data_IF_509535381355
#
_entry.id   IF_509535381355
#
_cell.length_a   1.000
_cell.length_b   1.000
_cell.length_c   1.000
_cell.angle_alpha   90.00
_cell.angle_beta   90.00
_cell.angle_gamma   90.00
#
_symmetry.space_group_name_H-M   'P 1'
#
loop_
_entity.id
_entity.type
_entity.pdbx_description
1 polymer ?
#
# COMPACT_ATOMS: atom_id res chain seq x y z
N UNK A 1 11.39 8.34 -19.11
CA UNK A 1 11.45 6.90 -17.45
C UNK A 1 10.56 7.80 -16.78
N UNK A 2 9.54 7.04 -16.24
CA UNK A 2 8.93 7.94 -14.84
C UNK A 2 9.27 7.64 -13.63
N UNK A 3 10.00 8.53 -13.15
CA UNK A 3 10.66 8.19 -11.82
C UNK A 3 9.78 8.04 -10.65
N UNK A 4 9.72 6.45 -10.37
CA UNK A 4 8.49 6.47 -8.87
C UNK A 4 9.41 7.03 -8.10
N UNK A 5 8.12 7.86 -7.02
CA UNK A 5 8.98 8.21 -5.93
C UNK A 5 7.99 7.08 -4.82
N UNK A 6 8.93 6.52 -4.14
CA UNK A 6 8.18 5.69 -2.70
C UNK A 6 8.50 6.51 -1.58
N UNK A 7 7.10 6.31 -1.10
CA UNK A 7 6.43 7.06 0.47
C UNK A 7 6.70 6.36 1.31
N UNK A 8 6.93 6.41 2.21
CA UNK A 8 7.18 5.46 3.22
C UNK A 8 5.85 5.44 4.43
N UNK A 9 5.18 4.53 4.29
CA UNK A 9 3.79 4.28 4.82
C UNK A 9 4.20 3.86 6.06
N UNK A 10 3.99 4.76 7.56
CA UNK A 10 4.58 4.36 8.70
C UNK A 10 3.47 3.43 9.08
N UNK A 11 3.95 2.37 9.32
CA UNK A 11 2.71 1.67 10.33
C UNK A 11 3.59 1.56 11.82
N UNK A 12 3.45 1.10 13.20
CA UNK A 12 3.76 0.69 14.19
C UNK A 12 4.05 -0.50 14.34
N UNK A 13 5.17 -0.89 13.55
CA UNK A 13 6.16 -2.23 13.67
C UNK A 13 7.33 -1.86 14.31
N UNK A 14 7.10 -2.58 15.65
CA UNK A 14 8.70 -2.41 16.36
C UNK A 14 9.50 -3.69 16.83
N UNK A 15 11.17 -3.19 17.30
CA UNK A 15 11.55 -4.53 17.65
C UNK A 15 11.18 -4.91 19.01
N UNK A 16 11.25 -6.16 19.24
CA UNK A 16 11.08 -6.43 20.65
C UNK A 16 11.72 -6.28 21.75
N UNK A 17 12.91 -6.72 20.85
CA UNK A 17 14.31 -6.37 21.68
C UNK A 17 14.39 -5.17 22.14
N UNK A 18 14.51 -4.09 21.45
CA UNK A 18 14.29 -2.79 21.56
C UNK A 18 13.59 -1.95 22.75
N UNK A 19 12.46 -2.51 22.85
CA UNK A 19 11.33 -2.53 24.24
C UNK A 19 11.80 -3.03 25.08
N UNK A 20 12.15 -4.06 25.23
CA UNK A 20 12.71 -5.14 26.14
C UNK A 20 13.83 -4.49 27.01
N UNK A 21 15.01 -3.93 26.22
CA UNK A 21 15.91 -3.26 26.34
C UNK A 21 15.94 -1.86 27.58
N UNK A 22 14.88 -1.13 26.53
CA UNK A 22 14.06 0.14 27.49
C UNK A 22 13.71 -0.11 28.87
N UNK A 23 13.15 -1.24 28.73
CA UNK A 23 12.14 -2.15 29.87
C UNK A 23 13.42 -2.27 30.75
N UNK A 24 14.66 -2.53 30.59
CA UNK A 24 15.45 -3.22 31.48
C UNK A 24 15.65 -2.66 32.77
N UNK A 25 15.71 -3.24 33.48
CA UNK A 25 15.60 -2.78 35.50
C UNK A 25 17.30 -2.29 35.89
N UNK A 26 18.15 -2.64 34.90
CA UNK A 26 19.12 -2.22 35.03
C UNK A 26 19.83 -0.77 34.29
N UNK A 27 20.58 -0.16 34.61
CA UNK A 27 20.84 1.23 33.99
C UNK A 27 22.35 0.76 33.48
N UNK A 28 22.74 0.38 34.24
CA UNK A 28 24.44 0.33 33.65
C UNK A 28 24.75 -1.52 34.80
N UNK A 29 25.80 -2.07 33.93
CA UNK A 29 25.82 -3.15 34.17
C UNK A 29 26.89 -4.11 32.71
N UNK A 30 28.13 -4.84 33.90
CA UNK A 30 28.95 -5.42 33.39
C UNK A 30 27.86 -6.24 31.64
N UNK A 31 28.94 -6.28 30.54
CA UNK A 31 28.59 -6.87 29.51
C UNK A 31 28.43 -7.76 29.64
N UNK A 32 28.91 -8.95 30.77
CA UNK A 32 28.03 -10.63 30.78
C UNK A 32 26.77 -10.32 31.08
N UNK A 33 26.42 -9.51 32.44
CA UNK A 33 24.84 -9.58 32.70
C UNK A 33 24.40 -8.92 32.05
N UNK A 34 24.58 -8.10 30.77
CA UNK A 34 23.97 -7.89 29.64
C UNK A 34 23.25 -8.99 28.79
N UNK A 35 24.28 -9.47 28.62
CA UNK A 35 24.24 -10.93 27.83
C UNK A 35 23.15 -11.60 28.22
N UNK A 36 23.11 -12.18 29.95
CA UNK A 36 22.61 -12.84 30.37
C UNK A 36 20.99 -12.57 30.33
N UNK A 37 21.09 -11.28 30.80
CA UNK A 37 20.06 -10.68 30.51
C UNK A 37 18.89 -10.86 29.11
N UNK A 38 19.57 -10.69 27.85
CA UNK A 38 19.19 -10.46 26.99
C UNK A 38 18.58 -11.71 26.26
N UNK A 39 19.30 -12.76 26.82
CA UNK A 39 18.99 -14.61 26.60
C UNK A 39 18.08 -14.75 27.21
N UNK A 40 17.87 -14.53 28.51
CA UNK A 40 16.49 -14.43 29.39
C UNK A 40 15.70 -13.99 28.40
N UNK A 41 15.11 -12.49 27.63
CA UNK A 41 14.44 -12.10 27.33
C UNK A 41 13.73 -12.96 26.17
N UNK A 42 14.46 -14.12 25.62
CA UNK A 42 14.00 -15.40 24.30
C UNK A 42 12.75 -15.53 24.80
N UNK A 43 12.57 -15.80 26.15
CA UNK A 43 12.17 -16.64 26.72
C UNK A 43 10.83 -16.12 26.76
N UNK A 44 10.84 -14.29 26.98
CA UNK A 44 9.57 -13.45 27.23
C UNK A 44 8.95 -12.84 25.61
N UNK A 45 9.76 -13.43 24.44
CA UNK A 45 8.74 -13.12 23.20
C UNK A 45 9.79 -12.29 22.75
N UNK A 46 11.53 -12.10 22.96
CA UNK A 46 11.95 -11.64 21.68
C UNK A 46 12.14 -12.68 20.85
N UNK A 47 12.50 -12.49 19.31
CA UNK A 47 12.98 -13.70 18.64
C UNK A 47 14.31 -14.11 18.92
N UNK A 48 14.63 -14.98 18.78
CA UNK A 48 16.38 -15.52 18.61
C UNK A 48 17.34 -15.35 17.75
N UNK A 49 16.39 -14.66 16.23
CA UNK A 49 16.86 -14.40 15.29
C UNK A 49 17.23 -12.72 15.65
N UNK A 50 16.66 -12.00 16.49
CA UNK A 50 16.64 -10.46 16.12
C UNK A 50 17.31 -10.40 17.31
N UNK A 51 17.40 -11.21 18.16
CA UNK A 51 18.79 -11.11 19.26
C UNK A 51 20.25 -11.38 18.41
N UNK A 52 19.98 -12.68 17.97
CA UNK A 52 21.24 -13.01 17.26
C UNK A 52 21.23 -11.80 15.94
N UNK A 53 20.86 -11.19 15.40
CA UNK A 53 20.98 -9.91 14.62
C UNK A 53 21.67 -8.70 15.16
N UNK A 54 21.13 -8.59 16.34
CA UNK A 54 21.41 -7.47 17.41
C UNK A 54 22.94 -7.83 18.08
N UNK A 55 23.64 -9.02 17.41
CA UNK A 55 24.51 -9.38 19.10
C UNK A 55 25.99 -8.98 17.93
N UNK A 56 25.98 -8.97 16.51
CA UNK A 56 27.30 -8.32 15.91
C UNK A 56 27.51 -6.77 16.35
N UNK A 57 25.92 -6.17 16.61
CA UNK A 57 26.24 -4.47 16.83
C UNK A 57 26.09 -4.32 18.03
N UNK A 58 25.92 -5.09 18.93
CA UNK A 58 25.97 -4.48 20.30
C UNK A 58 27.26 -4.98 21.15
N UNK A 59 27.77 -5.65 20.74
CA UNK A 59 29.05 -6.08 20.79
C UNK A 59 30.33 -6.04 20.47
N UNK A 60 30.19 -5.62 19.01
CA UNK A 60 31.20 -5.57 18.04
C UNK A 60 32.58 -4.63 18.71
N UNK A 61 32.26 -4.04 19.49
CA UNK A 61 33.74 -2.81 20.21
C UNK A 61 33.77 -3.51 21.51
N UNK A 62 33.60 -4.41 22.30
CA UNK A 62 33.30 -5.58 23.59
C UNK A 62 34.19 -6.73 23.20
N UNK A 63 35.71 -6.24 23.77
CA UNK A 63 36.81 -7.50 23.48
C UNK A 63 36.46 -7.68 25.29
N UNK A 64 36.15 -7.48 26.02
CA UNK A 64 36.36 -7.91 27.73
C UNK A 64 34.73 -7.91 28.36
N UNK A 65 34.01 -8.78 28.94
CA UNK A 65 32.91 -8.91 29.29
C UNK A 65 32.88 -7.91 30.98
N UNK A 66 33.61 -7.68 31.21
CA UNK A 66 33.79 -6.75 32.42
C UNK A 66 33.70 -5.19 32.31
N UNK A 67 33.89 -4.87 31.04
CA UNK A 67 32.85 -3.31 30.65
C UNK A 67 31.69 -3.31 30.97
N UNK A 68 31.53 -2.20 31.65
CA UNK A 68 30.45 -1.56 32.30
C UNK A 68 29.86 -0.85 31.27
N UNK A 69 28.61 -1.49 30.78
CA UNK A 69 27.70 -0.65 29.68
C UNK A 69 26.72 -0.24 29.81
N UNK A 70 26.32 1.01 29.57
CA UNK A 70 24.86 1.97 30.14
C UNK A 70 24.01 1.25 29.30
N UNK A 71 22.73 1.54 29.45
CA UNK A 71 21.45 0.75 28.75
C UNK A 71 21.30 2.23 27.90
N UNK A 72 21.34 3.13 27.90
CA UNK A 72 21.85 4.23 26.84
C UNK A 72 23.12 3.73 25.56
N UNK A 73 23.59 3.63 25.95
CA UNK A 73 25.08 3.42 25.19
C UNK A 73 23.95 1.92 24.12
N UNK A 74 23.91 0.66 24.69
CA UNK A 74 23.11 -0.28 24.25
C UNK A 74 21.95 0.45 23.08
N UNK A 75 21.12 0.66 23.63
CA UNK A 75 19.49 1.59 22.64
C UNK A 75 19.97 2.26 21.66
N UNK A 76 21.17 3.04 21.69
CA UNK A 76 21.54 3.74 21.22
C UNK A 76 22.41 3.00 19.25
N UNK A 77 23.47 1.29 19.71
CA UNK A 77 23.66 0.80 18.81
C UNK A 77 22.56 0.05 18.10
N UNK A 78 21.16 -0.02 18.99
CA UNK A 78 20.26 -0.59 18.38
C UNK A 78 19.02 0.55 17.40
N UNK A 79 19.48 1.41 16.82
CA UNK A 79 18.66 2.36 16.14
C UNK A 79 18.46 2.25 14.49
N UNK A 80 19.47 1.19 14.19
CA UNK A 80 19.34 0.70 13.07
C UNK A 80 19.56 -0.56 12.84
N UNK A 81 18.71 -1.64 13.17
CA UNK A 81 18.66 -2.94 13.68
C UNK A 81 18.14 -3.33 12.17
N UNK A 82 19.10 -4.80 11.75
CA UNK A 82 18.88 -5.33 10.52
C UNK A 82 17.74 -6.06 10.55
N UNK A 83 16.71 -5.90 11.49
CA UNK A 83 15.31 -6.08 11.61
C UNK A 83 14.29 -5.01 11.74
N UNK A 84 14.73 -3.80 11.52
CA UNK A 84 13.93 -2.61 11.50
C UNK A 84 13.14 -2.83 9.47
N UNK A 85 12.00 -2.43 10.16
CA UNK A 85 11.07 -2.56 8.67
C UNK A 85 10.81 -1.22 8.13
N UNK A 86 10.75 -0.83 7.41
CA UNK A 86 9.90 -0.04 6.42
C UNK A 86 9.36 -0.35 5.08
N UNK A 87 7.91 0.05 5.28
CA UNK A 87 6.93 -0.22 4.39
C UNK A 87 6.59 0.74 3.47
N UNK A 88 7.22 0.58 2.33
CA UNK A 88 6.72 1.69 1.18
C UNK A 88 5.66 1.54 0.14
N UNK A 89 5.11 2.38 -0.30
CA UNK A 89 4.02 2.90 -1.32
C UNK A 89 4.60 3.43 -2.46
N UNK A 90 4.88 2.94 -3.68
CA UNK A 90 4.92 3.25 -4.59
C UNK A 90 4.30 4.41 -5.59
N UNK A 91 4.63 5.09 -5.46
CA UNK A 91 3.48 6.53 -6.18
C UNK A 91 4.05 7.12 -7.48
N UNK A 92 3.35 7.31 -8.25
CA UNK A 92 3.67 8.23 -9.70
C UNK A 92 4.33 9.31 -9.20
N UNK A 93 5.04 9.87 -9.54
CA UNK A 93 5.98 11.10 -9.43
C UNK A 93 5.31 12.66 -9.71
N UNK A 94 4.05 12.52 -10.87
CA UNK A 94 3.19 13.12 -11.45
C UNK A 94 1.70 12.52 -11.07
N UNK A 95 0.93 13.00 -9.84
CA UNK A 95 -0.67 12.66 -10.10
C UNK A 95 -0.91 12.85 -11.78
N UNK A 96 -1.61 11.82 -12.02
CA UNK A 96 -2.87 11.79 -13.37
C UNK A 96 -3.43 13.38 -13.17
N UNK A 97 -3.17 14.42 -14.52
CA UNK A 97 -4.09 15.32 -14.87
C UNK A 97 -5.20 15.23 -13.85
N UNK A 98 -5.59 16.67 -13.01
CA UNK A 98 -7.10 16.37 -12.55
C UNK A 98 -7.97 16.18 -13.97
N UNK A 99 -8.69 15.19 -13.93
CA UNK A 99 -10.02 15.05 -15.33
C UNK A 99 -10.68 16.11 -14.77
N UNK A 100 -11.17 17.22 -15.55
CA UNK A 100 -12.55 18.03 -15.81
C UNK A 100 -13.16 17.84 -16.43
N UNK A 101 -14.70 17.20 -16.41
CA UNK A 101 -16.07 17.31 -18.07
C UNK A 101 -15.89 18.98 -17.42
N UNK A 102 -16.07 18.92 -18.89
CA UNK A 102 -16.73 20.34 -19.56
C UNK A 102 -18.18 20.50 -19.17
N UNK A 103 -19.08 21.12 -18.68
CA UNK A 103 -19.92 21.53 -18.41
C UNK A 103 -20.57 22.84 -19.48
N UNK A 104 -20.25 24.01 -19.02
CA UNK A 104 -20.60 25.02 -19.85
C UNK A 104 -21.92 24.98 -19.71
N UNK A 105 -22.31 25.97 -18.43
CA UNK A 105 -23.66 25.88 -18.15
C UNK A 105 -23.60 27.31 -16.94
N UNK A 106 -25.47 27.92 -17.04
CA UNK A 106 -25.44 28.66 -16.11
C UNK A 106 -25.88 28.78 -14.88
N UNK A 107 -25.11 28.64 -13.87
CA UNK A 107 -25.94 28.33 -12.23
C UNK A 107 -27.15 28.84 -12.05
N UNK A 108 -28.10 27.65 -11.77
CA UNK A 108 -29.22 28.23 -11.51
C UNK A 108 -29.76 28.31 -10.43
N UNK A 109 -29.13 28.46 -9.09
CA UNK A 109 -29.48 28.93 -7.72
C UNK A 109 -29.07 30.31 -7.72
N UNK A 110 -30.21 30.75 -7.15
CA UNK A 110 -30.01 32.16 -6.45
C UNK A 110 -29.72 31.74 -5.01
N UNK A 111 -28.30 31.54 -4.83
CA UNK A 111 -27.68 31.59 -3.58
C UNK A 111 -26.79 33.16 -3.76
N UNK A 112 -27.95 33.88 -2.63
CA UNK A 112 -27.34 35.19 -2.28
C UNK A 112 -25.83 35.20 -1.93
N UNK A 113 -24.77 35.80 -3.16
CA UNK A 113 -23.44 35.99 -2.57
C UNK A 113 -23.21 36.67 -1.46
N UNK A 114 -23.02 36.19 -0.33
CA UNK A 114 -23.17 37.13 1.15
C UNK A 114 -21.24 37.71 0.88
N UNK A 115 -20.93 38.54 -0.15
CA UNK A 115 -19.29 39.07 0.24
C UNK A 115 -18.93 40.03 -0.59
N UNK A 116 -19.27 40.18 -1.84
CA UNK A 116 -18.86 41.07 -2.20
C UNK A 116 -20.51 41.99 -3.18
N UNK A 117 -20.34 43.70 -2.22
CA UNK A 117 -21.73 44.37 -2.26
C UNK A 117 -21.42 44.70 -3.59
N UNK A 118 -20.45 45.04 -4.69
CA UNK A 118 -20.28 46.14 -5.36
C UNK A 118 -20.73 45.10 -6.77
N UNK A 119 -20.44 43.70 -7.43
CA UNK A 119 -20.54 43.21 -8.23
C UNK A 119 -22.22 43.16 -8.94
N UNK A 120 -22.43 43.71 -9.99
CA UNK A 120 -23.56 43.49 -10.91
C UNK A 120 -24.32 42.95 -10.92
N UNK A 121 -24.92 42.03 -10.28
CA UNK A 121 -25.80 40.88 -10.85
C UNK A 121 -25.64 40.59 -12.08
N UNK A 122 -24.47 39.47 -11.92
CA UNK A 122 -24.44 38.62 -13.33
C UNK A 122 -24.01 36.78 -12.81
N UNK A 123 -24.92 35.84 -12.87
CA UNK A 123 -24.97 34.51 -12.86
C UNK A 123 -23.68 34.01 -13.47
N UNK A 124 -23.04 33.23 -12.51
CA UNK A 124 -21.63 32.34 -12.53
C UNK A 124 -22.34 31.40 -13.70
N UNK A 125 -21.37 31.28 -14.27
CA UNK A 125 -21.07 30.27 -15.42
C UNK A 125 -20.25 28.99 -14.65
N UNK A 126 -20.86 27.75 -14.59
CA UNK A 126 -20.52 26.44 -14.05
C UNK A 126 -19.69 26.24 -15.81
N UNK A 127 -18.31 26.25 -15.70
CA UNK A 127 -17.39 26.15 -17.06
C UNK A 127 -16.88 24.15 -16.31
N UNK A 128 -16.53 24.11 -15.30
CA UNK A 128 -15.71 22.56 -15.32
C UNK A 128 -16.08 21.57 -14.16
N UNK A 129 -16.28 20.25 -14.07
CA UNK A 129 -16.49 20.02 -12.81
C UNK A 129 -15.65 18.68 -12.88
N UNK A 130 -15.06 18.61 -11.56
CA UNK A 130 -14.38 17.22 -11.01
C UNK A 130 -15.08 16.62 -9.74
N UNK A 131 -15.73 15.52 -9.90
CA UNK A 131 -17.16 14.79 -9.38
C UNK A 131 -15.98 13.56 -8.27
N UNK A 132 -14.65 13.49 -8.73
CA UNK A 132 -13.84 12.52 -7.60
C UNK A 132 -13.61 13.74 -6.45
N UNK A 133 -13.44 15.02 -6.48
CA UNK A 133 -12.65 15.71 -5.02
C UNK A 133 -14.41 16.55 -5.19
N UNK A 134 -15.36 16.51 -5.89
CA UNK A 134 -16.40 17.95 -5.52
C UNK A 134 -15.89 19.01 -5.76
N UNK A 135 -15.37 19.54 -6.93
CA UNK A 135 -14.71 20.62 -7.47
C UNK A 135 -15.67 21.21 -8.41
N UNK A 136 -16.45 21.91 -8.54
CA UNK A 136 -17.14 22.93 -9.18
C UNK A 136 -16.36 24.37 -9.83
N UNK A 137 -15.30 24.54 -11.24
CA UNK A 137 -15.17 25.39 -11.78
C UNK A 137 -15.95 26.47 -12.33
N UNK A 138 -16.35 27.99 -11.25
CA UNK A 138 -17.35 28.76 -12.14
C UNK A 138 -16.56 29.87 -12.48
N UNK A 139 -16.90 30.87 -13.56
CA UNK A 139 -16.23 31.85 -14.07
C UNK A 139 -17.36 33.22 -13.61
N UNK A 140 -17.39 34.64 -13.50
CA UNK A 140 -17.86 35.78 -13.37
C UNK A 140 -16.99 36.29 -13.75
N UNK A 141 -18.11 37.31 -14.99
CA UNK A 141 -18.13 38.13 -15.66
C UNK A 141 -18.57 39.86 -14.97
N UNK A 142 -17.61 40.12 -14.45
CA UNK A 142 -17.47 41.35 -13.50
C UNK A 142 -17.18 42.56 -14.25
N UNK A 143 -18.27 43.60 -14.04
CA UNK A 143 -17.71 44.93 -14.89
C UNK A 143 -17.67 46.14 -13.68
N UNK A 144 -15.95 46.74 -13.47
CA UNK A 144 -16.01 47.35 -12.62
C UNK A 144 -15.46 48.79 -14.03
N UNK A 145 -14.90 49.62 -12.85
CA UNK A 145 -13.90 50.90 -13.10
C UNK A 145 -12.68 50.53 -14.10
N UNK A 146 -12.31 49.74 -14.61
CA UNK A 146 -11.32 48.92 -14.82
C UNK A 146 -11.77 48.51 -16.57
N UNK A 147 -12.85 47.53 -16.44
CA UNK A 147 -13.93 47.25 -17.48
C UNK A 147 -14.16 45.82 -17.29
N UNK A 148 -14.34 44.87 -17.90
CA UNK A 148 -14.65 43.65 -18.46
C UNK A 148 -13.93 42.62 -17.78
N UNK A 149 -13.76 42.44 -16.56
CA UNK A 149 -13.06 41.41 -16.20
C UNK A 149 -13.85 40.07 -15.94
N UNK A 150 -13.22 38.53 -15.82
CA UNK A 150 -13.43 37.04 -15.24
C UNK A 150 -12.50 37.26 -14.36
N UNK A 151 -13.36 36.82 -13.09
CA UNK A 151 -12.88 35.96 -12.03
C UNK A 151 -13.07 34.65 -12.03
N UNK A 152 -12.55 33.93 -11.49
CA UNK A 152 -13.02 32.05 -11.62
C UNK A 152 -12.51 31.61 -9.91
N UNK A 153 -13.29 30.46 -9.55
CA UNK A 153 -13.25 30.54 -8.20
C UNK A 153 -13.68 28.86 -8.33
N UNK A 154 -13.48 27.95 -7.15
CA UNK A 154 -13.93 26.70 -6.80
C UNK A 154 -14.79 26.77 -5.89
N UNK A 155 -15.97 26.28 -6.35
CA UNK A 155 -16.98 25.43 -5.49
C UNK A 155 -16.72 23.99 -5.41
N UNK A 156 -18.03 23.71 -3.92
CA UNK A 156 -18.23 22.91 -3.59
C UNK A 156 -20.07 22.35 -4.56
N UNK A 157 -19.64 20.94 -4.18
CA UNK A 157 -21.33 20.35 -4.67
C UNK A 157 -22.81 21.00 -4.16
N UNK A 158 -22.56 21.68 -3.50
CA UNK A 158 -23.70 22.48 -2.87
C UNK A 158 -23.37 24.79 -3.26
N UNK A 159 -22.68 24.76 -4.34
CA UNK A 159 -22.17 26.35 -4.53
C UNK A 159 -21.80 26.77 -3.61
N UNK A 160 -20.87 26.03 -2.41
CA UNK A 160 -19.67 27.61 -1.65
C UNK A 160 -19.00 27.25 -1.84
N UNK A 161 -18.28 28.30 -1.27
CA UNK A 161 -16.44 28.28 -1.72
C UNK A 161 -15.90 26.83 -1.20
N UNK A 162 -15.14 25.83 -1.87
CA UNK A 162 -14.45 24.75 -1.62
C UNK A 162 -13.68 24.74 -0.42
N UNK A 163 -14.11 23.64 0.42
CA UNK A 163 -13.21 24.13 1.85
C UNK A 163 -12.82 22.66 2.07
N UNK A 164 -11.22 22.69 2.87
CA UNK A 164 -11.42 20.87 3.63
C UNK A 164 -11.37 21.14 4.96
N UNK A 165 -11.97 20.42 6.16
CA UNK A 165 -11.20 20.12 7.24
C UNK A 165 -9.97 20.43 7.93
N UNK A 166 -9.18 19.06 6.55
CA UNK A 166 -7.77 18.58 6.62
C UNK A 166 -6.83 19.76 6.22
N UNK A 167 -6.96 20.92 5.40
CA UNK A 167 -6.16 22.39 5.26
C UNK A 167 -6.42 22.95 5.85
N UNK A 168 -7.31 23.05 7.18
CA UNK A 168 -7.44 24.32 8.04
C UNK A 168 -8.37 25.23 7.33
N UNK A 169 -8.95 26.36 8.06
CA UNK A 169 -9.73 27.76 7.69
C UNK A 169 -9.05 28.43 6.58
N UNK A 170 -8.21 28.23 5.65
CA UNK A 170 -7.85 28.75 4.41
C UNK A 170 -9.52 28.93 3.53
N UNK A 171 -9.69 30.28 3.09
CA UNK A 171 -10.39 30.76 2.62
C UNK A 171 -10.21 30.70 0.97
N UNK A 172 -11.04 29.91 -0.13
CA UNK A 172 -10.76 29.71 -1.57
C UNK A 172 -10.86 30.78 -2.18
N UNK A 173 -9.65 31.19 -2.63
CA UNK A 173 -9.36 32.60 -3.44
C UNK A 173 -10.07 32.60 -4.93
N UNK A 174 -10.22 33.87 -5.28
CA UNK A 174 -10.43 34.02 -6.82
C UNK A 174 -8.99 34.20 -7.39
N UNK A 175 -9.50 33.38 -8.81
CA UNK A 175 -8.39 33.46 -9.43
C UNK A 175 -8.41 34.19 -11.01
N UNK A 176 -7.44 34.71 -11.67
CA UNK A 176 -7.44 35.05 -12.66
C UNK A 176 -7.99 34.81 -13.89
N UNK A 177 -7.55 33.23 -14.33
CA UNK A 177 -8.44 32.24 -15.47
C UNK A 177 -8.35 31.18 -14.76
N UNK A 178 -9.21 30.14 -15.61
CA UNK A 178 -9.66 28.36 -15.89
C UNK A 178 -8.34 27.97 -15.11
N UNK A 179 -7.09 28.52 -15.88
CA UNK A 179 -5.83 27.19 -15.46
C UNK A 179 -5.57 27.99 -14.09
N UNK A 180 -5.24 29.04 -13.33
CA UNK A 180 -5.12 29.33 -12.31
C UNK A 180 -5.85 28.32 -11.13
N UNK A 181 -7.17 28.12 -11.27
CA UNK A 181 -8.25 27.30 -10.84
C UNK A 181 -7.90 26.15 -10.55
N UNK A 182 -7.80 25.43 -11.88
CA UNK A 182 -7.05 24.23 -11.70
C UNK A 182 -5.84 23.79 -11.24
N UNK A 183 -4.75 24.63 -11.37
CA UNK A 183 -3.53 24.51 -10.87
C UNK A 183 -3.73 24.27 -9.38
N UNK A 184 -4.77 25.55 -8.50
CA UNK A 184 -5.19 25.48 -7.42
C UNK A 184 -5.36 24.09 -6.61
N UNK A 185 -6.70 24.02 -7.98
CA UNK A 185 -7.41 22.10 -7.77
C UNK A 185 -5.98 21.00 -7.64
N UNK A 186 -5.24 20.73 -8.28
CA UNK A 186 -4.22 20.07 -8.06
C UNK A 186 -3.20 20.21 -7.33
N UNK A 187 -2.98 21.36 -6.76
CA UNK A 187 -2.32 21.88 -5.29
C UNK A 187 -3.14 21.48 -4.17
N UNK A 188 -4.57 21.73 -3.68
CA UNK A 188 -5.33 21.20 -2.91
C UNK A 188 -5.08 19.43 -2.87
N UNK A 189 -5.79 18.76 -4.17
CA UNK A 189 -5.20 17.58 -3.88
C UNK A 189 -3.70 16.88 -3.69
N UNK A 190 -2.99 17.73 -4.08
CA UNK A 190 -1.14 17.12 -3.55
C UNK A 190 -1.46 17.14 -2.09
N UNK A 191 -1.82 18.56 -1.55
CA UNK A 191 -2.00 18.44 -0.08
C UNK A 191 -2.82 17.37 0.36
N UNK A 192 -4.22 17.30 -0.44
CA UNK A 192 -4.90 15.93 0.14
C UNK A 192 -4.66 14.91 0.65
N UNK A 193 -4.08 14.62 -0.72
CA UNK A 193 -3.53 12.98 -1.04
C UNK A 193 -2.31 12.33 -0.20
N UNK A 194 -1.76 12.35 0.74
CA UNK A 194 -1.18 11.96 1.82
C UNK A 194 -1.68 11.52 2.92
N UNK A 195 -2.96 12.41 3.02
CA UNK A 195 -4.28 12.75 4.13
C UNK A 195 -5.59 11.33 3.71
N UNK A 196 -6.02 11.46 2.67
CA UNK A 196 -7.54 10.70 2.08
C UNK A 196 -6.65 9.60 1.57
N UNK A 197 -5.57 9.21 1.47
CA UNK A 197 -4.77 7.79 0.95
C UNK A 197 -5.23 7.68 -0.98
N UNK A 198 -5.66 8.94 -1.44
CA UNK A 198 -6.79 8.72 -2.58
C UNK A 198 -6.59 9.56 -3.56
N UNK A 199 -5.23 10.74 -4.29
CA UNK A 199 -4.89 11.35 -4.98
C UNK A 199 -3.50 11.02 -5.84
N UNK A 200 -2.60 10.58 -5.69
CA UNK A 200 -1.83 10.05 -6.42
C UNK A 200 -2.25 8.50 -6.97
N UNK A 201 -1.98 8.29 -7.81
CA UNK A 201 -2.45 6.59 -7.99
C UNK A 201 -1.34 6.19 -7.46
N UNK A 202 -1.45 5.06 -6.60
CA UNK A 202 0.04 4.30 -6.66
C UNK A 202 0.29 3.87 -7.68
N UNK A 203 1.81 4.37 -7.87
CA UNK A 203 2.20 3.58 -9.33
C UNK A 203 2.10 2.10 -8.99
N UNK A 204 1.38 1.14 -9.22
CA UNK A 204 1.04 0.19 -9.66
C UNK A 204 1.74 -0.80 -10.67
N UNK A 205 2.23 -1.74 -10.51
CA UNK A 205 3.32 -2.09 -11.84
C UNK A 205 2.76 -3.28 -12.16
N UNK A 206 1.98 -4.00 -11.38
CA UNK A 206 0.93 -5.22 -11.41
C UNK A 206 -0.37 -5.44 -11.79
N UNK A 207 -1.27 -4.36 -11.76
CA UNK A 207 -2.30 -4.10 -11.48
C UNK A 207 -3.16 -5.02 -12.70
N UNK A 208 -2.65 -5.78 -13.88
CA UNK A 208 -3.55 -6.20 -14.93
C UNK A 208 -3.31 -7.63 -14.01
N UNK A 209 -2.96 -7.86 -12.82
CA UNK A 209 -2.32 -9.55 -11.93
C UNK A 209 -3.21 -9.41 -10.88
N UNK A 210 -4.08 -7.83 -10.73
CA UNK A 210 -5.20 -8.01 -9.74
C UNK A 210 -6.58 -8.96 -9.78
N UNK A 211 -6.85 -9.36 -9.21
CA UNK A 211 -8.07 -9.75 -8.93
C UNK A 211 -9.35 -9.12 -8.73
N UNK A 212 -9.94 -9.65 -9.56
CA UNK A 212 -11.25 -8.64 -10.39
C UNK A 212 -12.01 -8.01 -9.21
N UNK A 213 -12.87 -6.86 -9.04
CA UNK A 213 -14.10 -6.44 -8.03
C UNK A 213 -13.52 -5.74 -6.64
N UNK A 214 -12.57 -5.87 -6.50
CA UNK A 214 -11.71 -5.12 -5.65
C UNK A 214 -11.50 -3.62 -5.73
N UNK A 215 -11.78 -2.87 -4.57
CA UNK A 215 -11.63 -1.37 -4.69
C UNK A 215 -9.61 -1.04 -4.46
N UNK A 216 -9.48 -0.15 -4.48
CA UNK A 216 -8.35 0.71 -3.66
C UNK A 216 -7.23 -0.46 -3.61
N UNK A 217 -6.81 -0.96 -5.17
CA UNK A 217 -5.66 -1.87 -5.40
C UNK A 217 -4.33 -1.16 -5.45
N UNK A 218 -3.65 -1.70 -4.09
CA UNK A 218 -2.11 -1.23 -4.13
C UNK A 218 -0.91 -2.43 -3.84
N UNK A 219 -0.05 -2.23 -4.26
CA UNK A 219 1.43 -2.81 -4.08
C UNK A 219 1.99 -2.05 -2.89
N UNK A 220 2.77 -3.26 -1.86
CA UNK A 220 3.25 -2.78 -1.08
C UNK A 220 4.98 -2.89 -1.00
N UNK A 221 5.79 -2.25 -0.36
CA UNK A 221 6.99 -2.93 -1.01
C UNK A 221 7.65 -3.18 0.76
N UNK A 222 7.87 -4.05 1.13
CA UNK A 222 8.13 -4.01 2.72
C UNK A 222 10.09 -4.43 2.79
N UNK A 223 10.72 -3.21 3.23
CA UNK A 223 12.61 -3.34 3.39
C UNK A 223 12.54 -3.06 4.49
N UNK A 224 13.66 -4.06 4.91
CA UNK A 224 14.46 -3.79 5.62
C UNK A 224 16.07 -3.00 5.45
N UNK A 225 15.79 -1.63 5.71
CA UNK A 225 17.06 -0.73 5.11
C UNK A 225 18.33 -0.93 5.58
N UNK A 226 18.28 -1.46 7.09
CA UNK A 226 19.54 -1.58 7.87
C UNK A 226 20.29 -3.36 7.66
N UNK A 227 19.61 -3.98 6.82
CA UNK A 227 19.87 -5.97 7.13
C UNK A 227 21.25 -5.58 5.69
N UNK A 228 22.10 -6.10 5.92
CA UNK A 228 23.51 -6.02 5.15
C UNK A 228 23.07 -7.34 4.55
N UNK A 229 22.16 -7.55 2.74
CA UNK A 229 21.86 -8.64 1.87
C UNK A 229 23.40 -8.60 1.32
N UNK A 230 23.91 -10.05 1.58
CA UNK A 230 25.25 -9.94 1.06
C UNK A 230 25.60 -9.69 -0.59
N UNK A 231 24.62 -9.25 -1.06
CA UNK A 231 24.94 -8.35 -2.44
C UNK A 231 23.67 -7.73 -2.64
N UNK A 232 23.73 -6.16 -2.58
CA UNK A 232 22.34 -5.19 -2.39
C UNK A 232 21.02 -6.50 -3.31
N UNK A 233 20.58 -6.56 -2.53
CA UNK A 233 19.13 -7.53 -3.11
C UNK A 233 18.72 -6.87 -3.60
N UNK A 234 18.86 -6.48 -5.18
CA UNK A 234 17.49 -6.06 -6.04
C UNK A 234 16.94 -6.93 -6.65
N UNK A 235 15.53 -7.12 -6.54
CA UNK A 235 15.06 -8.13 -7.42
C UNK A 235 15.19 -7.61 -8.81
N UNK A 236 15.93 -8.21 -10.00
CA UNK A 236 15.75 -7.21 -11.11
C UNK A 236 14.97 -7.70 -11.70
N UNK A 237 13.31 -8.73 -11.12
CA UNK A 237 12.77 -8.41 -11.99
C UNK A 237 11.09 -7.84 -11.35
N UNK A 238 10.66 -7.82 -10.10
CA UNK A 238 9.56 -7.26 -9.62
C UNK A 238 9.47 -5.79 -9.06
N UNK A 239 10.66 -5.49 -8.74
CA UNK A 239 10.70 -3.79 -8.06
C UNK A 239 12.55 -3.64 -7.88
N UNK A 240 13.04 -2.36 -8.60
CA UNK A 240 14.30 -1.73 -8.22
C UNK A 240 14.17 -1.27 -7.21
N UNK A 241 13.98 -1.61 -5.82
CA UNK A 241 13.82 -1.06 -4.72
C UNK A 241 15.11 -2.15 -3.47
N UNK A 242 15.90 -0.92 -3.06
CA UNK A 242 16.80 -1.77 -2.68
C UNK A 242 16.16 -2.48 -1.06
N UNK A 243 17.16 -3.30 -1.12
CA UNK A 243 16.44 -4.28 0.51
C UNK A 243 14.71 -4.63 0.30
N UNK A 244 14.57 -4.83 -0.66
CA UNK A 244 13.20 -5.36 -0.58
C UNK A 244 13.38 -6.83 -0.40
N UNK A 245 12.82 -6.79 1.48
CA UNK A 245 12.05 -8.28 1.90
C UNK A 245 11.18 -9.10 1.29
N UNK A 246 9.68 -8.48 1.09
CA UNK A 246 8.62 -8.84 0.33
C UNK A 246 7.58 -7.82 -0.19
N UNK A 247 6.86 -7.97 -1.50
CA UNK A 247 5.87 -7.38 -2.04
C UNK A 247 4.53 -8.02 -1.36
N UNK A 248 3.79 -7.21 -1.19
CA UNK A 248 2.15 -7.62 -1.12
C UNK A 248 1.42 -6.70 -2.42
N UNK A 249 0.33 -7.64 -2.31
CA UNK A 249 -0.64 -7.52 -3.53
C UNK A 249 -1.71 -7.03 -2.70
N UNK A 250 -2.39 -5.77 -2.72
CA UNK A 250 -4.10 -5.78 -1.90
C UNK A 250 -4.75 -4.90 -2.53
N UNK A 251 -6.18 -5.45 -2.33
CA UNK A 251 -7.84 -4.55 -2.80
C UNK A 251 -8.05 -4.47 -1.78
N UNK A 252 -9.31 -3.68 -1.07
CA UNK A 252 -10.47 -3.34 -0.65
C UNK A 252 -11.49 -4.26 -1.46
N UNK A 253 -12.26 -4.99 -0.40
CA UNK A 253 -13.86 -5.56 -1.01
C UNK A 253 -14.69 -5.78 -0.02
N UNK A 254 -15.63 -5.70 0.13
CA UNK A 254 -17.39 -5.83 0.98
C UNK A 254 -17.63 -7.00 0.89
N UNK A 255 -18.41 -7.64 1.74
CA UNK A 255 -19.44 -8.63 2.22
C UNK A 255 -20.23 -7.74 3.13
N UNK A 256 -21.53 -7.72 2.62
CA UNK A 256 -22.29 -7.00 3.10
C UNK A 256 -21.70 -5.61 3.81
N UNK A 257 -22.16 -5.22 4.77
CA UNK A 257 -21.49 -3.72 5.52
C UNK A 257 -20.04 -4.08 5.76
N UNK A 258 -19.35 -4.82 5.98
CA UNK A 258 -18.20 -5.38 6.34
C UNK A 258 -17.25 -5.08 5.28
N UNK A 259 -15.86 -4.46 5.46
CA UNK A 259 -15.02 -4.02 4.53
C UNK A 259 -13.48 -4.73 4.98
N UNK A 260 -13.02 -5.19 4.02
CA UNK A 260 -11.92 -5.89 4.47
C UNK A 260 -10.87 -5.91 3.23
N UNK A 261 -9.71 -6.05 3.77
CA UNK A 261 -8.30 -6.09 3.31
C UNK A 261 -8.25 -6.89 2.57
N UNK A 262 -8.03 -7.55 1.40
CA UNK A 262 -7.84 -8.85 1.13
C UNK A 262 -6.10 -8.40 0.67
N UNK A 263 -6.02 -9.60 0.73
CA UNK A 263 -4.44 -9.64 0.33
C UNK A 263 -4.38 -10.56 -0.53
N UNK A 264 -4.44 -10.59 -2.11
CA UNK A 264 -4.26 -11.57 -3.41
C UNK A 264 -2.65 -11.55 -3.54
N UNK A 265 -1.61 -11.51 -2.65
CA UNK A 265 -0.15 -11.75 -3.40
C UNK A 265 0.10 -11.37 -1.30
N UNK A 266 1.35 -12.41 -1.32
CA UNK A 266 2.35 -12.28 -0.73
C UNK A 266 3.69 -12.98 -1.08
N UNK A 267 4.70 -12.09 -1.35
CA UNK A 267 5.54 -12.80 -1.80
C UNK A 267 7.39 -12.07 -2.02
N UNK A 268 7.76 -13.34 -1.21
CA UNK A 268 9.70 -12.97 -1.47
C UNK A 268 10.62 -13.44 -2.36
N UNK A 269 10.93 -12.51 -2.78
CA UNK A 269 12.00 -13.13 -3.49
C UNK A 269 13.06 -13.26 -2.89
N UNK A 270 13.84 -12.83 -2.13
CA UNK A 270 14.98 -12.98 -1.25
C UNK A 270 14.85 -14.45 -0.36
N UNK A 271 13.71 -14.47 0.17
CA UNK A 271 13.42 -15.56 0.92
C UNK A 271 13.04 -17.15 -0.19
N UNK A 272 12.88 -16.95 -1.30
CA UNK A 272 12.56 -18.21 -2.32
C UNK A 272 13.66 -18.06 -2.89
N UNK A 273 15.00 -16.96 -2.76
CA UNK A 273 16.55 -17.22 -3.44
C UNK A 273 16.92 -17.82 -2.55
N UNK A 274 17.27 -17.66 -1.21
CA UNK A 274 17.24 -17.86 -0.02
C UNK A 274 17.19 -19.66 -0.17
N UNK A 275 15.79 -19.77 0.01
CA UNK A 275 15.36 -21.45 0.06
C UNK A 275 16.05 -22.24 -1.19
N UNK A 276 15.93 -21.65 -2.36
CA UNK A 276 16.57 -22.53 -3.47
C UNK A 276 17.98 -22.67 -3.62
N UNK A 277 18.99 -21.55 -2.78
CA UNK A 277 20.69 -22.04 -3.00
C UNK A 277 20.32 -23.08 -1.85
N UNK A 278 19.85 -23.19 -0.61
CA UNK A 278 19.94 -24.53 0.35
C UNK A 278 20.23 -26.08 -0.15
N UNK A 279 18.68 -26.18 -1.22
CA UNK A 279 18.42 -26.60 -1.58
C UNK A 279 19.93 -27.44 -2.98
N UNK A 280 20.30 -26.43 -3.51
CA UNK A 280 21.36 -26.77 -4.20
C UNK A 280 22.44 -27.37 -4.02
N UNK A 281 22.34 -27.55 -2.66
CA UNK A 281 23.81 -27.84 -1.64
C UNK A 281 25.04 -26.41 -2.15
N UNK A 282 24.72 -25.29 -2.64
CA UNK A 282 25.84 -23.99 -2.80
C UNK A 282 26.45 -23.02 -1.40
N UNK A 283 26.16 -24.09 0.17
CA UNK A 283 26.27 -23.28 1.03
C UNK A 283 26.40 -22.37 1.93
N UNK A 284 26.05 -21.49 0.95
CA UNK A 284 25.41 -19.76 1.72
C UNK A 284 24.79 -20.07 2.95
N UNK A 285 24.60 -19.59 4.06
CA UNK A 285 24.21 -19.75 5.21
C UNK A 285 23.14 -18.38 4.89
N UNK A 286 22.04 -18.38 4.35
CA UNK A 286 21.45 -17.15 4.45
C UNK A 286 21.16 -16.98 6.28
N UNK A 287 21.65 -15.60 6.35
CA UNK A 287 21.23 -15.28 8.16
C UNK A 287 20.45 -14.09 8.18
N UNK A 288 19.10 -14.54 7.10
CA UNK A 288 18.40 -13.26 7.17
C UNK A 288 17.31 -13.98 8.75
N UNK A 289 17.09 -13.27 9.25
CA UNK A 289 16.25 -13.26 10.46
C UNK A 289 14.76 -13.23 10.50
N UNK A 290 14.50 -12.52 8.64
CA UNK A 290 13.29 -13.25 8.83
C UNK A 290 12.77 -14.78 8.17
N UNK A 291 13.95 -14.93 7.94
CA UNK A 291 13.84 -16.80 7.18
C UNK A 291 13.10 -17.59 7.94
N UNK A 292 11.79 -18.03 7.54
CA UNK A 292 10.89 -18.61 8.34
C UNK A 292 9.81 -17.09 9.04
N UNK A 293 9.84 -16.31 9.31
CA UNK A 293 8.83 -15.18 10.03
C UNK A 293 8.51 -14.20 8.82
N UNK A 294 9.03 -14.11 7.33
CA UNK A 294 8.61 -13.18 6.57
C UNK A 294 7.28 -13.02 6.47
N UNK A 295 6.62 -14.33 6.55
CA UNK A 295 5.03 -14.61 6.10
C UNK A 295 4.00 -13.80 7.21
N UNK A 296 4.70 -14.54 8.66
CA UNK A 296 3.66 -13.35 9.51
C UNK A 296 4.20 -12.25 9.70
N UNK A 297 5.19 -11.68 9.35
CA UNK A 297 5.73 -9.84 9.55
C UNK A 297 4.27 -9.29 8.20
N UNK A 298 4.44 -10.44 6.72
CA UNK A 298 3.40 -9.31 6.09
C UNK A 298 2.15 -9.58 6.21
N UNK A 299 1.85 -10.22 7.26
CA UNK A 299 0.59 -10.53 7.76
C UNK A 299 0.01 -9.48 9.09
N UNK A 300 1.46 -8.91 9.51
CA UNK A 300 0.96 -8.18 10.72
C UNK A 300 1.10 -6.93 10.42
N UNK A 301 1.86 -6.65 8.89
CA UNK A 301 1.70 -5.03 8.54
C UNK A 301 0.75 -5.39 7.48
N UNK A 302 -0.32 -6.15 6.78
CA UNK A 302 -0.91 -5.86 6.43
C UNK A 302 -2.73 -5.94 7.72
N UNK A 303 -2.54 -6.60 8.85
CA UNK A 303 -3.30 -6.13 9.91
C UNK A 303 -3.21 -4.64 10.07
N UNK A 304 -1.86 -4.11 10.33
CA UNK A 304 -1.98 -2.58 10.56
C UNK A 304 -2.40 -1.54 9.49
N UNK A 305 -2.16 -1.99 8.18
CA UNK A 305 -2.43 -0.65 7.08
C UNK A 305 -4.15 -1.81 7.47
N UNK A 306 -5.29 -2.31 7.55
CA UNK A 306 -6.15 -2.40 7.85
C UNK A 306 -6.46 -1.84 9.08
N UNK A 307 -5.92 -1.60 10.34
CA UNK A 307 -6.53 -0.67 11.37
C UNK A 307 -6.47 0.39 10.75
N UNK A 308 -4.98 0.98 10.19
CA UNK A 308 -5.33 2.44 9.90
C UNK A 308 -6.03 3.05 8.68
N UNK A 309 -6.78 2.09 7.82
CA UNK A 309 -7.55 2.17 7.11
C UNK A 309 -9.10 2.01 7.22
N UNK A 310 -9.30 1.40 8.74
CA UNK A 310 -10.51 1.93 9.08
C UNK A 310 -11.25 0.23 8.88
N UNK A 311 -10.96 -0.68 8.15
CA UNK A 311 -11.15 -1.96 7.57
C UNK A 311 -11.72 -2.51 8.83
N UNK A 312 -12.80 -3.92 8.61
CA UNK A 312 -13.00 -4.93 9.47
C UNK A 312 -12.13 -5.99 9.37
N UNK A 313 -11.43 -6.56 8.72
CA UNK A 313 -10.65 -7.25 8.83
C UNK A 313 -9.27 -7.58 7.54
N UNK A 314 -8.69 -8.42 7.63
CA UNK A 314 -7.89 -8.94 6.38
C UNK A 314 -8.53 -10.29 6.21
N UNK A 315 -8.64 -10.29 4.82
CA UNK A 315 -8.63 -11.60 4.20
C UNK A 315 -7.33 -12.03 3.32
N UNK A 316 -7.13 -13.63 3.03
CA UNK A 316 -6.04 -14.05 2.53
C UNK A 316 -6.67 -14.65 1.15
N UNK A 317 -5.88 -14.52 -0.14
CA UNK A 317 -6.05 -15.56 -1.34
C UNK A 317 -6.17 -16.89 -1.20
N UNK A 318 -6.75 -17.53 -1.68
CA UNK A 318 -6.49 -19.37 -1.41
C UNK A 318 -5.24 -19.57 -2.76
N UNK A 319 -4.72 -20.44 -3.07
CA UNK A 319 -3.74 -20.80 -3.76
C UNK A 319 -4.59 -20.89 -4.89
N UNK A 320 -5.91 -21.51 -5.63
CA UNK A 320 -6.21 -21.55 -6.57
C UNK A 320 -6.47 -19.99 -7.40
N UNK A 321 -6.32 -18.46 -6.52
CA UNK A 321 -6.68 -17.50 -7.49
C UNK A 321 -5.28 -16.97 -7.95
N UNK A 322 -4.35 -16.93 -7.30
CA UNK A 322 -3.25 -17.17 -8.51
C UNK A 322 -2.68 -17.97 -9.25
N UNK A 323 -3.30 -18.96 -9.34
CA UNK A 323 -3.10 -19.91 -10.13
C UNK A 323 -4.04 -19.77 -11.59
N UNK A 324 -5.46 -18.93 -11.54
CA UNK A 324 -6.42 -18.36 -12.51
C UNK A 324 -6.05 -16.96 -13.12
N UNK A 325 -4.84 -16.15 -12.28
CA UNK A 325 -4.57 -15.12 -12.30
C UNK A 325 -3.27 -15.65 -13.22
N UNK A 326 -2.19 -16.41 -12.88
CA UNK A 326 -1.06 -16.65 -14.04
C UNK A 326 -1.14 -17.43 -14.69
N UNK A 327 -2.35 -18.30 -15.03
CA UNK A 327 -2.46 -19.56 -15.75
C UNK A 327 -1.91 -20.71 -15.92
N UNK A 328 -1.30 -20.87 -14.39
CA UNK A 328 0.04 -21.84 -14.40
C UNK A 328 -0.50 -22.56 -13.23
N UNK A 329 -1.00 -23.54 -12.97
CA UNK A 329 -1.31 -24.35 -11.97
C UNK A 329 0.05 -24.39 -11.40
N UNK A 330 -0.20 -24.27 -10.09
CA UNK A 330 1.29 -24.90 -8.95
C UNK A 330 0.81 -24.91 -7.98
N UNK A 331 1.60 -26.54 -7.85
CA UNK A 331 1.26 -27.46 -6.20
C UNK A 331 1.61 -26.70 -4.58
N UNK A 332 2.54 -25.95 -5.19
CA UNK A 332 3.71 -25.15 -4.28
C UNK A 332 2.66 -23.67 -3.67
N UNK A 333 1.97 -23.56 -4.91
CA UNK A 333 0.86 -22.27 -3.80
C UNK A 333 -0.10 -22.60 -3.32
N UNK A 334 -0.93 -23.70 -3.69
CA UNK A 334 -1.46 -24.19 -2.80
C UNK A 334 -0.97 -24.52 -2.02
N UNK A 335 0.00 -25.22 -1.32
CA UNK A 335 0.82 -25.34 -0.62
C UNK A 335 1.25 -24.70 0.38
N UNK A 336 1.72 -22.82 -0.10
CA UNK A 336 2.17 -22.07 0.62
C UNK A 336 0.74 -21.07 1.13
N UNK A 337 -0.55 -20.68 0.12
CA UNK A 337 -1.89 -19.94 0.30
C UNK A 337 -2.35 -20.87 1.41
N UNK A 338 -2.74 -21.75 1.22
CA UNK A 338 -3.78 -22.85 1.52
C UNK A 338 -2.96 -23.79 3.35
N UNK A 339 -1.74 -23.61 3.13
CA UNK A 339 -1.00 -23.98 4.07
C UNK A 339 -0.60 -23.86 4.96
N UNK A 340 0.64 -22.49 4.67
CA UNK A 340 1.79 -21.64 4.94
C UNK A 340 1.00 -20.58 5.46
N UNK A 341 0.33 -20.01 4.87
CA UNK A 341 -0.33 -18.57 5.06
C UNK A 341 -1.63 -18.69 6.02
N UNK A 342 -2.39 -19.67 5.93
CA UNK A 342 -3.43 -19.93 6.52
C UNK A 342 -3.12 -20.21 8.33
N UNK A 343 -1.83 -21.25 8.40
CA UNK A 343 -1.12 -21.22 9.44
C UNK A 343 -0.77 -20.39 10.59
N UNK A 344 -0.39 -19.55 9.37
CA UNK A 344 0.18 -18.03 10.42
C UNK A 344 -0.83 -17.72 10.23
N UNK A 345 -1.76 -17.06 9.93
CA UNK A 345 -2.89 -16.30 10.12
C UNK A 345 -3.58 -16.79 11.32
N UNK A 346 -3.87 -17.91 11.51
CA UNK A 346 -4.59 -18.69 12.63
C UNK A 346 -3.44 -18.27 13.88
N UNK A 347 -2.28 -18.75 13.86
CA UNK A 347 -1.19 -18.08 15.12
C UNK A 347 -1.65 -16.45 15.47
N UNK A 348 -1.67 -15.62 14.15
CA UNK A 348 -1.76 -14.05 14.16
C UNK A 348 -3.40 -14.38 15.71
N UNK A 349 -4.09 -14.53 15.24
CA UNK A 349 -5.50 -14.38 15.26
C UNK A 349 -5.25 -14.65 17.06
N UNK A 350 -5.12 -15.97 17.47
CA UNK A 350 -4.87 -16.70 18.41
C UNK A 350 -3.73 -15.92 19.66
N UNK A 351 -2.65 -15.33 18.66
CA UNK A 351 -1.88 -14.28 19.77
C UNK A 351 -2.48 -12.79 19.63
N UNK A 352 -3.23 -12.23 19.14
CA UNK A 352 -3.96 -11.43 19.00
C UNK A 352 -5.78 -11.07 19.97
N UNK A 353 -5.65 -12.51 19.89
CA UNK A 353 -7.29 -12.72 20.40
C UNK A 353 -8.65 -12.49 19.03
N UNK A 354 -8.11 -12.36 18.36
CA UNK A 354 -9.32 -11.96 17.21
C UNK A 354 -9.84 -13.39 16.91
N UNK A 355 -11.18 -12.98 16.11
CA UNK A 355 -11.85 -13.69 15.63
C UNK A 355 -11.49 -13.92 14.51
N UNK A 356 -11.05 -15.51 13.93
CA UNK A 356 -11.15 -16.00 12.87
C UNK A 356 -12.57 -16.43 12.31
N UNK A 357 -12.92 -16.14 11.04
CA UNK A 357 -13.96 -16.26 10.06
C UNK A 357 -13.78 -16.70 8.70
N UNK A 358 -14.52 -16.91 7.69
CA UNK A 358 -14.98 -16.35 6.40
C UNK A 358 -15.54 -15.26 5.77
N UNK A 359 -14.93 -15.06 4.51
CA UNK A 359 -15.60 -13.89 3.73
C UNK A 359 -15.65 -14.51 2.36
N UNK A 360 -16.89 -13.90 1.72
CA UNK A 360 -17.28 -14.37 0.33
C UNK A 360 -16.60 -13.05 -0.37
N UNK A 361 -16.00 -12.88 -1.28
CA UNK A 361 -16.10 -12.02 -2.70
C UNK A 361 -16.31 -12.44 -3.67
N UNK A 362 -16.94 -11.41 -4.77
CA UNK A 362 -16.90 -11.74 -6.12
C UNK A 362 -15.97 -11.61 -6.86
N UNK A 363 -15.32 -12.48 -7.37
CA UNK A 363 -14.15 -13.00 -8.71
C UNK A 363 -14.46 -12.75 -9.87
N UNK A 364 -13.33 -12.61 -10.85
CA UNK A 364 -14.18 -13.55 -11.94
C UNK A 364 -13.61 -14.62 -12.47
N UNK A 365 -14.13 -15.84 -12.58
CA UNK A 365 -13.74 -17.39 -13.00
C UNK A 365 -12.52 -17.21 -14.02
N UNK A 366 -12.69 -15.97 -14.91
CA UNK A 366 -11.76 -15.67 -16.16
C UNK A 366 -11.18 -14.64 -15.83
N UNK A 367 -9.57 -15.05 -15.74
CA UNK A 367 -8.91 -14.19 -15.61
C UNK A 367 -7.45 -13.89 -16.76
N UNK A 368 -8.16 -12.40 -17.22
CA UNK A 368 -7.59 -12.16 -18.55
C UNK A 368 -6.49 -11.10 -18.48
N UNK A 369 -5.54 -11.04 -19.46
CA UNK A 369 -4.39 -10.24 -19.17
C UNK A 369 -4.22 -9.58 -20.79
N UNK A 370 -4.39 -8.20 -20.85
CA UNK A 370 -4.51 -7.49 -22.10
C UNK A 370 -2.43 -6.94 -22.39
N UNK A 371 -2.01 -7.87 -23.14
CA UNK A 371 -0.85 -7.42 -23.61
C UNK A 371 -0.43 -6.77 -24.60
N UNK A 372 0.79 -6.38 -24.92
CA UNK A 372 1.05 -5.75 -26.26
C UNK A 372 1.38 -6.47 -26.86
N UNK A 373 1.24 -6.82 -28.13
CA UNK A 373 1.34 -7.47 -29.42
C UNK A 373 2.08 -6.47 -30.61
N UNK A 374 3.08 -7.45 -31.30
CA UNK A 374 3.93 -6.31 -32.38
C UNK A 374 3.66 -7.18 -33.99
N UNK A 375 2.69 -6.63 -34.86
CA UNK A 375 2.46 -7.07 -35.82
C UNK A 375 3.35 -5.87 -36.73
N UNK A 376 3.25 -6.15 -38.18
CA UNK A 376 3.69 -5.70 -39.35
C UNK A 376 2.53 -5.25 -39.95
N UNK A 377 2.46 -3.48 -40.41
CA UNK A 377 1.70 -3.16 -41.58
C UNK A 377 1.76 -3.53 -42.90
N UNK A 378 1.44 -3.17 -43.67
CA UNK A 378 1.31 -2.77 -45.29
C UNK A 378 2.66 -2.25 -45.69
N UNK A 379 3.03 -1.29 -45.09
CA UNK A 379 4.32 -0.95 -45.13
C UNK A 379 5.56 -1.06 -44.22
N UNK A 380 5.35 -2.59 -43.67
CA UNK A 380 6.58 -3.20 -43.12
C UNK A 380 6.83 -2.49 -41.52
N UNK A 381 6.02 -1.62 -41.37
CA UNK A 381 6.29 -0.52 -40.39
C UNK A 381 5.56 -1.68 -39.06
N UNK A 382 6.51 -1.82 -37.92
CA UNK A 382 6.11 -2.49 -36.36
C UNK A 382 5.17 -1.59 -36.22
N UNK A 383 3.84 -1.84 -35.97
CA UNK A 383 2.86 -1.55 -35.51
C UNK A 383 2.62 -2.33 -33.81
N UNK A 384 2.49 -1.55 -33.11
CA UNK A 384 2.11 -2.06 -31.57
C UNK A 384 0.44 -1.53 -31.51
N UNK A 385 0.20 -3.18 -31.13
CA UNK A 385 -1.47 -3.97 -31.06
C UNK A 385 -1.49 -4.43 -29.98
N UNK A 386 -2.41 -5.00 -29.05
CA UNK A 386 -3.16 -5.23 -28.24
C UNK A 386 -4.03 -6.77 -28.29
N UNK A 387 -3.52 -7.68 -27.54
CA UNK A 387 -3.95 -8.74 -27.52
C UNK A 387 -4.59 -9.46 -26.25
N UNK A 388 -5.74 -9.75 -26.26
CA UNK A 388 -6.31 -10.53 -24.99
C UNK A 388 -5.96 -11.91 -24.65
N UNK A 389 -5.14 -11.80 -23.75
CA UNK A 389 -5.05 -13.76 -23.63
C UNK A 389 -5.97 -13.96 -22.58
N UNK A 390 -6.19 -15.57 -22.44
CA UNK A 390 -6.72 -16.35 -21.23
C UNK A 390 -8.36 -16.33 -21.71
N UNK A 391 -8.65 -15.96 -22.32
CA UNK A 391 -10.03 -16.38 -22.58
C UNK A 391 -10.31 -17.16 -24.14
N UNK A 392 -10.89 -18.64 -23.56
CA UNK A 392 -10.86 -19.63 -25.04
C UNK A 392 -11.86 -18.67 -26.32
N UNK A 393 -11.54 -18.99 -26.78
CA UNK A 393 -11.82 -18.26 -27.91
C UNK A 393 -12.37 -17.27 -28.62
N UNK A 394 -11.30 -16.19 -27.86
CA UNK A 394 -10.74 -14.37 -28.47
C UNK A 394 -9.83 -14.49 -28.50
N UNK A 395 -8.72 -15.59 -28.38
CA UNK A 395 -7.40 -15.38 -28.46
C UNK A 395 -6.43 -14.77 -29.68
N UNK A 396 -6.81 -15.34 -30.39
CA UNK A 396 -6.72 -14.45 -31.71
C UNK A 396 -7.21 -12.92 -32.23
N UNK A 397 -8.02 -12.17 -31.40
CA UNK A 397 -8.44 -10.68 -31.37
C UNK A 397 -7.24 -10.13 -31.23
N UNK A 398 -7.22 -9.19 -31.62
CA UNK A 398 -6.02 -7.75 -32.08
C UNK A 398 -6.78 -6.80 -32.03
N UNK A 399 -6.24 -5.48 -30.86
CA UNK A 399 -6.99 -4.43 -30.80
C UNK A 399 -6.20 -3.50 -30.86
N UNK A 400 -6.60 -2.42 -31.41
CA UNK A 400 -5.70 -1.32 -32.19
C UNK A 400 -5.68 -0.43 -30.77
N UNK A 401 -6.19 -0.01 -29.60
CA UNK A 401 -5.70 0.18 -28.26
C UNK A 401 -6.08 -0.95 -27.07
N UNK A 402 -5.24 -0.45 -26.14
CA UNK A 402 -5.37 -1.11 -24.96
C UNK A 402 -6.63 -0.99 -24.44
N UNK A 403 -7.60 0.17 -24.42
CA UNK A 403 -8.85 0.72 -23.67
C UNK A 403 -9.83 -0.38 -24.13
N UNK A 404 -9.51 -0.60 -25.43
CA UNK A 404 -10.49 -1.19 -26.65
C UNK A 404 -10.70 -2.53 -26.24
N UNK A 405 -9.26 -3.40 -26.17
CA UNK A 405 -8.90 -4.81 -25.71
C UNK A 405 -9.63 -4.82 -23.80
N UNK A 406 -9.30 -4.13 -22.77
CA UNK A 406 -9.84 -4.15 -22.18
C UNK A 406 -11.52 -4.34 -22.10
N UNK A 407 -12.10 -3.35 -22.68
CA UNK A 407 -13.51 -3.05 -22.97
C UNK A 407 -14.14 -4.44 -23.35
N UNK A 408 -13.64 -5.24 -24.54
CA UNK A 408 -13.54 -6.21 -25.13
C UNK A 408 -13.73 -7.23 -23.87
N UNK A 409 -12.80 -7.63 -23.23
CA UNK A 409 -12.78 -8.79 -22.30
C UNK A 409 -13.36 -8.46 -21.07
N UNK A 410 -13.42 -7.40 -20.77
CA UNK A 410 -14.42 -7.06 -19.74
C UNK A 410 -16.13 -7.31 -19.86
N UNK A 411 -16.63 -6.74 -20.86
CA UNK A 411 -17.52 -7.49 -21.84
C UNK A 411 -17.67 -9.32 -21.45
N UNK A 412 -17.00 -10.30 -21.91
CA UNK A 412 -16.60 -11.18 -21.94
C UNK A 412 -16.32 -12.16 -20.72
N UNK A 413 -15.92 -11.37 -19.85
CA UNK A 413 -15.84 -11.96 -18.54
C UNK A 413 -17.22 -11.69 -17.50
N UNK A 414 -17.90 -12.44 -18.03
CA UNK A 414 -19.14 -12.53 -17.66
C UNK A 414 -19.51 -13.50 -15.91
N UNK A 415 -18.39 -14.35 -15.84
CA UNK A 415 -19.03 -15.68 -15.02
C UNK A 415 -18.42 -15.06 -13.78
N UNK A 416 -18.66 -14.35 -13.28
CA UNK A 416 -18.81 -14.00 -11.63
C UNK A 416 -18.57 -15.38 -10.57
N UNK A 417 -17.62 -15.83 -9.93
CA UNK A 417 -17.27 -16.39 -8.79
C UNK A 417 -17.51 -15.76 -7.58
N UNK A 418 -18.14 -16.43 -6.83
CA UNK A 418 -18.13 -16.31 -5.02
C UNK A 418 -16.85 -17.21 -4.28
N UNK A 419 -15.69 -16.36 -4.02
CA UNK A 419 -14.38 -16.99 -3.16
C UNK A 419 -14.98 -17.30 -1.64
N UNK A 420 -14.47 -17.99 -1.54
CA UNK A 420 -14.77 -18.10 -0.24
C UNK A 420 -13.41 -17.91 0.61
N UNK A 421 -12.59 -17.28 1.51
CA UNK A 421 -11.52 -16.82 2.14
C UNK A 421 -11.67 -16.75 3.61
N UNK A 422 -10.74 -17.60 4.24
CA UNK A 422 -9.90 -17.14 5.60
C UNK A 422 -9.96 -15.70 6.08
N UNK A 423 -10.63 -15.06 6.70
CA UNK A 423 -10.76 -13.90 7.33
C UNK A 423 -9.80 -13.64 8.74
N UNK A 424 -9.34 -12.78 9.38
CA UNK A 424 -8.90 -12.19 10.69
C UNK A 424 -10.28 -11.20 10.85
N UNK A 425 -11.21 -11.17 11.59
CA UNK A 425 -12.14 -10.29 11.93
C UNK A 425 -11.45 -8.98 12.72
N UNK A 426 -11.47 -7.42 12.47
CA UNK A 426 -10.93 -6.34 13.02
C UNK A 426 -12.13 -5.36 13.90
N UNK A 427 -12.50 -5.65 14.96
CA UNK A 427 -13.95 -5.38 15.34
C UNK A 427 -13.08 -3.61 15.66
N UNK A 428 -14.07 -2.56 16.19
CA UNK A 428 -13.59 -1.12 16.32
C UNK A 428 -12.56 -1.00 17.91
N UNK A 429 -12.95 -1.84 18.69
CA UNK A 429 -11.81 -1.82 19.71
C UNK A 429 -10.48 -2.67 19.13
N UNK A 430 -10.26 -3.72 18.61
CA UNK A 430 -9.32 -4.19 18.14
C UNK A 430 -8.40 -3.48 17.18
N UNK A 431 -9.42 -2.70 16.94
CA UNK A 431 -8.54 -2.10 15.69
C UNK A 431 -7.67 -0.59 16.24
N UNK A 432 -8.33 0.03 16.99
CA UNK A 432 -7.59 1.24 18.01
C UNK A 432 -6.56 0.13 18.66
N UNK A 433 -7.12 -0.71 20.10
CA UNK A 433 -5.70 -1.31 20.98
C UNK A 433 -4.91 -2.05 19.80
N UNK A 434 -4.33 -2.72 19.03
CA UNK A 434 -3.47 -3.16 17.39
C UNK A 434 -2.77 -1.66 17.33
N UNK A 435 -3.62 -0.61 16.61
CA UNK A 435 -2.83 0.28 16.17
C UNK A 435 -1.89 1.42 16.86
N UNK A 436 -2.30 1.19 17.87
CA UNK A 436 -2.00 2.01 19.28
C UNK A 436 -0.69 1.34 19.77
N UNK A 437 -0.64 0.13 20.20
CA UNK A 437 0.17 -0.89 20.92
C UNK A 437 1.32 -1.01 19.57
N UNK A 438 0.99 -1.62 18.27
CA UNK A 438 1.86 -1.39 17.21
C UNK A 438 1.83 -3.26 17.47
N UNK A 439 3.01 -3.72 16.23
CA UNK A 439 3.29 -5.37 16.40
C UNK A 439 4.85 -5.42 15.88
N UNK A 440 5.29 -6.46 16.79
CA UNK A 440 6.73 -6.91 16.65
C UNK A 440 6.95 -7.29 15.32
N UNK A 441 7.97 -6.98 14.78
CA UNK A 441 8.53 -7.02 13.63
C UNK A 441 8.57 -8.64 13.22
N UNK A 442 9.26 -9.40 14.71
CA UNK A 442 9.96 -10.77 14.87
C UNK A 442 9.22 -10.85 16.11
N UNK A 443 9.13 -12.76 16.00
CA UNK A 443 8.69 -13.03 17.42
C UNK A 443 7.30 -13.31 17.68
N UNK A 444 6.43 -13.53 18.69
CA UNK A 444 5.39 -14.05 19.20
C UNK A 444 4.72 -12.39 19.44
N UNK A 445 3.25 -12.58 19.26
CA UNK A 445 2.30 -11.36 19.93
C UNK A 445 1.84 -11.87 20.74
N UNK A 446 1.72 -11.15 22.13
CA UNK A 446 1.48 -11.35 22.98
C UNK A 446 2.69 -11.01 24.40
N UNK A 447 1.41 -10.91 25.61
CA UNK A 447 1.97 -10.79 26.75
C UNK A 447 2.69 -11.35 27.22
N UNK A 448 4.55 -11.80 27.38
CA UNK A 448 5.07 -12.39 28.35
C UNK A 448 4.55 -11.91 29.60
#
# INVERSE_FOLDING_TARGET
MTVSREVVYELPLYSRLRERLAEAPMQIAPAADWHDWLDAQVKKGVSGKELDAARGLLWSDVLDESVRLTKAQLLAKLVQLPTDIVVKLPRKTRPEPLKFEEVNRLWERDEAFLGVRDVVNRMPRLVSVNAAYDFQLCCWVISDVLGIQEVWRVLDGKGRPWRSRWLGKQPCPFFASEDEAKRWCEEVVARLTPMRGGGRACAVKWSEWRIKSGEDYREWLVTAPFFPFEERFISTVHFATPQLLMHLRTSVYRDGEDRFLYLEEIQSDYCQRASRSERGGHGVVDDNPFKGEWVALGLRAAVLMACRMGLDGVAVSSGAEPDQVYRSPNRGRAVFYDVQVRKALEKLAKSLRLEQGSVTHKGNSRHWIVLPSFGENITGARIRRWQISGVPGIENLVFSSREAAMRYAAHHASVVVENVVPMLRLRGDDRQRIYRSGLPVLGSVGTG
#
